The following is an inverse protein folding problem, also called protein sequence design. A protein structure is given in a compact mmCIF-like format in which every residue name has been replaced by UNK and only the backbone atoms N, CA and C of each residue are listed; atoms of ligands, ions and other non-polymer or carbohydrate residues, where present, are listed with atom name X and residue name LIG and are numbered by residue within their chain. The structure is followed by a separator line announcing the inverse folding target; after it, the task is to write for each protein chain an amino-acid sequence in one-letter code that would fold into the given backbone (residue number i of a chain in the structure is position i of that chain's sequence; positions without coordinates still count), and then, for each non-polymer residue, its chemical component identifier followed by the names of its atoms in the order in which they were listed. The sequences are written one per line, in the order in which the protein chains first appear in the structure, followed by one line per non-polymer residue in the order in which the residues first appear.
data_IF_886764293084
#
_entry.id   IF_886764293084
#
_cell.length_a   1.000
_cell.length_b   1.000
_cell.length_c   1.000
_cell.angle_alpha   90.00
_cell.angle_beta   90.00
_cell.angle_gamma   90.00
#
_symmetry.space_group_name_H-M   'P 1'
#
loop_
_entity.id
_entity.type
_entity.pdbx_description
1 polymer ?
#
# COMPACT_ATOMS: atom_id res chain seq x y z
N UNK A 1 17.59 -12.95 -1.30
CA UNK A 1 16.02 -12.97 -0.52
C UNK A 1 15.66 -14.03 -1.59
N UNK A 2 15.02 -14.84 -1.63
CA UNK A 2 14.16 -15.87 -2.31
C UNK A 2 12.99 -14.76 -2.88
N UNK A 3 13.05 -14.45 -4.03
CA UNK A 3 11.81 -13.81 -4.78
C UNK A 3 10.78 -14.42 -5.29
N UNK A 4 10.88 -15.80 -5.14
CA UNK A 4 9.76 -16.46 -5.26
C UNK A 4 8.72 -17.14 -3.98
N UNK A 5 9.55 -16.64 -2.74
CA UNK A 5 8.55 -16.61 -1.77
C UNK A 5 7.55 -15.26 -1.85
N UNK A 6 7.51 -14.52 -2.54
CA UNK A 6 6.57 -13.63 -2.30
C UNK A 6 5.02 -13.54 -3.85
N UNK A 7 5.59 -15.06 -4.59
CA UNK A 7 4.63 -15.25 -5.79
C UNK A 7 3.08 -15.74 -5.10
N UNK A 8 2.18 -14.52 -5.73
CA UNK A 8 0.74 -14.33 -5.27
C UNK A 8 0.50 -15.72 -6.14
N UNK A 9 0.93 -16.65 -6.41
CA UNK A 9 0.17 -17.74 -7.16
C UNK A 9 0.37 -19.42 -5.55
N UNK A 10 1.35 -19.20 -4.73
CA UNK A 10 1.83 -19.62 -3.68
C UNK A 10 1.03 -18.62 -2.69
N UNK A 11 1.22 -17.66 -2.27
CA UNK A 11 0.68 -17.07 -0.71
C UNK A 11 -0.35 -15.55 -1.48
N UNK A 12 -1.65 -15.59 -1.72
CA UNK A 12 -2.21 -14.84 -2.30
C UNK A 12 -2.38 -13.51 -1.71
N UNK A 13 -1.61 -13.58 -0.41
CA UNK A 13 -1.45 -12.34 0.72
C UNK A 13 -0.32 -11.43 -0.12
N UNK A 14 0.56 -12.00 -1.24
CA UNK A 14 1.18 -10.87 -1.70
C UNK A 14 0.79 -10.43 -2.86
N UNK A 15 1.03 -9.58 -3.30
CA UNK A 15 0.73 -8.48 -4.20
C UNK A 15 1.55 -8.37 -5.75
N UNK A 16 0.83 -8.78 -6.92
CA UNK A 16 1.46 -9.66 -8.13
C UNK A 16 2.06 -8.63 -8.77
N UNK A 17 2.21 -7.29 -8.50
CA UNK A 17 3.10 -6.08 -9.14
C UNK A 17 4.54 -6.27 -8.50
N UNK A 18 4.96 -6.36 -6.73
CA UNK A 18 5.64 -6.61 -5.93
C UNK A 18 6.30 -7.59 -6.41
N UNK A 19 5.73 -9.06 -6.75
CA UNK A 19 6.88 -10.03 -7.46
C UNK A 19 7.16 -9.53 -8.71
N UNK A 20 6.26 -9.07 -9.46
CA UNK A 20 6.45 -9.04 -10.91
C UNK A 20 7.82 -7.91 -10.86
N UNK A 21 7.68 -6.82 -10.46
CA UNK A 21 8.74 -6.19 -10.00
C UNK A 21 9.89 -6.73 -9.58
N UNK A 22 10.07 -7.65 -8.29
CA UNK A 22 11.40 -8.02 -8.07
C UNK A 22 11.77 -9.17 -9.60
N UNK A 23 11.10 -9.61 -9.92
CA UNK A 23 11.83 -10.88 -10.74
C UNK A 23 12.13 -9.86 -12.28
N UNK A 24 11.85 -8.86 -12.20
CA UNK A 24 11.91 -8.15 -13.65
C UNK A 24 13.35 -6.79 -13.03
N UNK A 25 13.50 -6.70 -11.92
CA UNK A 25 14.83 -6.43 -11.26
C UNK A 25 15.53 -7.12 -10.40
N UNK A 26 15.52 -8.42 -10.71
CA UNK A 26 17.01 -9.58 -10.01
C UNK A 26 17.91 -9.37 -10.26
N UNK A 27 18.27 -9.04 -11.57
CA UNK A 27 19.87 -8.99 -11.54
C UNK A 27 20.08 -7.71 -10.86
N UNK A 28 19.49 -6.32 -10.57
CA UNK A 28 19.73 -5.40 -10.00
C UNK A 28 20.14 -5.06 -8.44
N UNK A 29 19.19 -6.58 -8.17
CA UNK A 29 19.16 -7.06 -6.41
C UNK A 29 20.37 -7.43 -6.45
N UNK A 30 20.82 -8.27 -7.10
CA UNK A 30 21.78 -9.32 -7.28
C UNK A 30 23.30 -8.77 -7.43
N UNK A 31 23.38 -7.20 -8.01
CA UNK A 31 24.43 -6.44 -8.17
C UNK A 31 24.36 -5.48 -7.09
N UNK A 32 23.33 -4.91 -6.70
CA UNK A 32 23.31 -4.08 -5.63
C UNK A 32 23.59 -4.18 -4.38
N UNK A 33 23.20 -5.41 -4.13
CA UNK A 33 22.99 -6.13 -2.19
C UNK A 33 21.88 -5.58 -1.81
N UNK A 34 21.14 -4.43 -2.36
CA UNK A 34 20.07 -3.86 -1.38
C UNK A 34 18.73 -4.00 -1.96
N UNK A 35 17.80 -4.20 -0.80
CA UNK A 35 16.60 -4.15 -1.16
C UNK A 35 15.44 -3.29 -2.01
N UNK A 36 14.83 -2.95 -2.61
CA UNK A 36 13.90 -1.89 -2.93
C UNK A 36 12.99 -1.31 -1.68
N UNK A 37 13.42 -0.53 -1.33
CA UNK A 37 12.12 -0.03 -0.20
C UNK A 37 10.88 0.27 -0.80
N UNK A 38 9.60 0.28 0.12
CA UNK A 38 8.23 0.67 -0.03
C UNK A 38 7.72 1.43 0.27
N UNK A 39 7.64 2.34 0.29
CA UNK A 39 7.06 3.80 0.64
C UNK A 39 6.08 3.95 -0.16
N UNK A 40 5.76 5.80 0.69
CA UNK A 40 4.82 6.17 0.52
C UNK A 40 5.58 7.81 -0.12
N UNK A 41 5.03 8.68 -0.81
CA UNK A 41 5.83 10.02 -0.81
C UNK A 41 4.61 10.68 -1.06
N UNK A 42 4.68 12.56 -0.21
CA UNK A 42 3.77 13.30 0.16
C UNK A 42 2.71 13.28 -0.94
N UNK A 43 2.78 13.35 -2.28
CA UNK A 43 2.52 13.62 -3.37
C UNK A 43 0.77 13.00 -3.80
N UNK A 44 0.42 11.85 -2.59
CA UNK A 44 -0.42 11.66 -2.32
C UNK A 44 -0.80 10.04 -3.92
N UNK A 45 -0.05 9.63 -4.29
CA UNK A 45 -0.71 9.03 -5.57
C UNK A 45 -0.38 7.20 -5.28
N UNK A 46 0.22 7.03 -3.74
CA UNK A 46 -0.04 5.93 -3.63
C UNK A 46 1.28 5.52 -3.21
N UNK A 47 1.42 4.17 -3.42
CA UNK A 47 2.68 3.56 -3.00
C UNK A 47 3.68 3.07 -4.04
N UNK A 48 5.03 3.61 -3.63
CA UNK A 48 6.41 2.87 -4.25
C UNK A 48 6.71 2.09 -4.48
N UNK A 49 7.75 1.08 -5.18
CA UNK A 49 8.64 0.58 -5.17
C UNK A 49 10.31 0.39 -5.74
N UNK A 50 11.48 0.85 -4.94
CA UNK A 50 12.18 1.49 -6.12
C UNK A 50 13.44 2.01 -4.65
N UNK A 51 14.48 2.12 -5.38
CA UNK A 51 15.84 2.82 -4.63
C UNK A 51 16.04 4.07 -4.56
N UNK A 52 16.53 4.51 -3.44
CA UNK A 52 17.18 5.67 -3.13
C UNK A 52 18.69 5.80 -4.00
N UNK A 53 18.55 6.65 -5.08
CA UNK A 53 20.13 7.01 -5.16
C UNK A 53 21.32 7.60 -4.02
N UNK A 54 21.77 7.30 -4.10
CA UNK A 54 23.67 8.13 -2.97
C UNK A 54 23.83 8.82 -3.81
N UNK A 55 23.57 9.71 -4.86
CA UNK A 55 24.23 10.64 -5.63
C UNK A 55 24.06 12.10 -5.46
N UNK A 56 24.11 11.86 -3.91
CA UNK A 56 23.77 13.73 -3.63
C UNK A 56 22.35 14.45 -3.76
N UNK A 57 21.71 13.98 -5.11
CA UNK A 57 20.70 14.48 -5.29
C UNK A 57 19.17 14.11 -4.99
N UNK A 58 19.28 13.16 -3.96
CA UNK A 58 17.63 12.72 -3.44
C UNK A 58 17.06 12.02 -4.57
N UNK A 59 17.47 11.49 -5.60
CA UNK A 59 16.37 10.81 -6.71
C UNK A 59 16.48 9.30 -6.10
N UNK A 60 14.67 8.98 -6.83
CA UNK A 60 14.75 7.75 -6.55
C UNK A 60 14.08 6.88 -7.71
N UNK A 61 14.46 6.17 -8.18
CA UNK A 61 14.42 4.86 -8.89
C UNK A 61 13.55 3.90 -8.41
N UNK A 62 12.25 4.23 -9.21
CA UNK A 62 11.07 3.06 -8.68
C UNK A 62 10.18 2.80 -9.33
N UNK A 63 9.07 2.47 -9.27
CA UNK A 63 7.74 2.00 -9.70
C UNK A 63 6.64 2.01 -8.60
N UNK A 64 5.83 3.28 -9.02
CA UNK A 64 4.34 3.17 -8.44
C UNK A 64 3.68 1.77 -8.58
N UNK A 65 3.30 1.46 -6.83
CA UNK A 65 2.51 0.04 -7.43
C UNK A 65 1.34 0.15 -7.78
N UNK A 66 1.04 -0.59 -8.81
CA UNK A 66 -0.81 -0.89 -9.12
C UNK A 66 -1.04 -2.32 -8.47
N UNK A 67 -2.53 -2.34 -8.56
CA UNK A 67 -3.11 -3.37 -7.68
C UNK A 67 -3.57 -4.45 -8.70
N UNK A 68 -3.58 -3.83 -10.15
CA UNK A 68 -3.89 -4.53 -11.72
C UNK A 68 -2.89 -5.23 -11.70
N UNK A 69 -3.08 -5.47 -13.48
CA UNK A 69 -2.52 -6.21 -14.35
C UNK A 69 -1.29 -5.39 -14.92
N UNK A 70 -1.22 -3.93 -14.79
CA UNK A 70 -0.57 -3.20 -15.55
C UNK A 70 1.07 -3.81 -15.40
N UNK A 71 1.90 -3.17 -16.38
CA UNK A 71 3.22 -3.20 -16.67
C UNK A 71 3.87 -2.45 -15.65
N UNK A 72 5.40 -3.26 -15.17
CA UNK A 72 5.68 -2.88 -14.45
C UNK A 72 6.80 -1.76 -15.19
N UNK A 73 6.76 -0.49 -15.00
CA UNK A 73 7.35 0.83 -15.46
C UNK A 73 8.09 1.23 -14.45
N UNK A 74 9.56 1.26 -14.62
CA UNK A 74 10.18 1.93 -13.51
C UNK A 74 10.52 3.54 -14.08
N UNK A 75 10.51 4.49 -13.45
CA UNK A 75 10.82 5.54 -13.47
C UNK A 75 11.91 6.20 -12.42
N UNK A 76 12.46 7.14 -12.64
CA UNK A 76 13.50 8.55 -12.26
C UNK A 76 12.36 9.25 -11.44
N UNK A 77 12.39 9.79 -10.20
CA UNK A 77 11.72 10.54 -9.45
C UNK A 77 12.80 11.43 -8.99
N UNK A 78 12.98 12.17 -9.55
CA UNK A 78 13.47 13.44 -9.49
C UNK A 78 13.34 14.05 -8.28
N UNK A 79 14.38 14.85 -7.74
CA UNK A 79 14.85 15.31 -6.39
C UNK A 79 13.46 15.21 -5.31
N UNK A 80 13.10 13.47 -4.79
CA UNK A 80 12.10 12.92 -4.49
C UNK A 80 13.32 12.34 -2.95
N UNK A 81 13.52 13.28 -2.34
CA UNK A 81 14.30 12.65 -0.85
C UNK A 81 14.07 11.78 -0.37
N UNK A 82 15.03 11.18 0.90
CA UNK A 82 13.70 10.23 1.87
C UNK A 82 12.88 11.10 2.58
N UNK A 83 13.36 12.67 2.63
CA UNK A 83 12.34 13.58 3.78
C UNK A 83 11.12 13.35 3.07
N UNK A 84 10.48 13.35 1.78
CA UNK A 84 9.51 13.05 1.08
C UNK A 84 8.71 12.11 1.26
N UNK A 85 8.92 10.75 2.35
CA UNK A 85 8.14 9.80 2.85
C UNK A 85 7.57 9.91 3.74
N UNK A 86 6.13 10.00 3.81
CA UNK A 86 5.24 9.81 4.67
C UNK A 86 5.38 8.65 5.48
N UNK A 87 5.09 7.26 4.61
CA UNK A 87 4.83 6.12 4.85
C UNK A 87 5.93 5.08 4.35
N UNK A 88 6.76 3.72 4.92
CA UNK A 88 7.52 3.55 4.86
C UNK A 88 7.06 1.94 5.14
N UNK A 89 6.65 0.87 4.00
CA UNK A 89 6.56 -0.42 4.52
C UNK A 89 8.00 -1.41 4.54
N UNK A 90 8.67 -1.65 5.73
CA UNK A 90 9.47 -2.64 5.84
C UNK A 90 9.38 -4.19 5.44
N UNK A 91 10.54 -4.68 4.88
CA UNK A 91 10.08 -6.11 4.25
C UNK A 91 9.78 -7.30 5.22
N UNK A 92 10.15 -7.13 6.40
CA UNK A 92 9.69 -8.03 7.34
C UNK A 92 8.58 -8.01 7.96
N UNK A 93 7.74 -6.60 7.73
CA UNK A 93 6.11 -7.05 7.53
C UNK A 93 5.45 -7.00 6.48
N UNK A 94 5.65 -6.83 5.22
CA UNK A 94 5.56 -6.87 4.16
C UNK A 94 5.53 -8.69 4.10
N UNK A 95 6.68 -9.45 4.60
CA UNK A 95 6.69 -10.80 4.65
C UNK A 95 5.09 -11.36 5.42
N UNK A 96 5.38 -10.68 6.75
CA UNK A 96 4.72 -11.17 7.52
C UNK A 96 3.06 -11.14 7.04
N UNK A 97 2.28 -9.59 6.76
CA UNK A 97 1.28 -9.68 5.77
C UNK A 97 0.72 -9.74 4.62
N UNK A 98 1.56 -9.08 3.60
CA UNK A 98 1.49 -9.03 2.59
C UNK A 98 1.08 -7.33 2.16
N UNK A 99 0.14 -7.64 1.10
CA UNK A 99 -0.84 -6.44 0.87
C UNK A 99 -1.58 -5.82 1.57
N UNK A 100 -1.74 -6.58 3.25
CA UNK A 100 -2.41 -5.51 4.14
C UNK A 100 -1.34 -4.47 4.17
N UNK A 101 -0.17 -4.08 4.66
CA UNK A 101 0.40 -3.66 5.20
C UNK A 101 0.25 -2.14 3.89
N UNK A 102 -0.13 -2.60 2.36
CA UNK A 102 -0.23 -1.06 2.33
C UNK A 102 -1.68 -0.54 1.94
N UNK A 103 -2.45 -1.38 1.85
CA UNK A 103 -3.90 -0.70 2.20
C UNK A 103 -5.42 -1.74 2.64
N UNK A 104 -5.63 -0.99 2.99
CA UNK A 104 -7.13 -1.85 3.80
C UNK A 104 -8.14 -2.83 2.75
N UNK A 105 -7.74 -2.24 1.39
CA UNK A 105 -8.83 -2.95 0.68
C UNK A 105 -8.15 -4.26 0.09
N UNK A 106 -6.88 -4.13 0.55
CA UNK A 106 -5.88 -6.19 0.19
C UNK A 106 -6.53 -6.66 1.64
N UNK A 107 -7.56 -6.30 2.72
CA UNK A 107 -7.63 -7.28 4.14
C UNK A 107 -8.82 -8.03 3.19
N UNK A 108 -8.42 -9.42 3.12
CA UNK A 108 -9.07 -10.82 3.03
C UNK A 108 -10.27 -10.93 4.46
N UNK A 109 -11.19 -10.29 4.33
CA UNK A 109 -11.83 -10.53 5.63
C UNK A 109 -13.18 -11.69 5.73
N UNK A 110 -12.79 -12.59 6.52
CA UNK A 110 -13.43 -13.84 6.58
C UNK A 110 -14.31 -13.06 7.99
N UNK A 111 -16.06 -13.38 8.04
CA UNK A 111 -16.84 -13.13 9.27
C UNK A 111 -16.40 -14.20 10.42
N UNK A 112 -16.58 -13.89 11.81
CA UNK A 112 -16.17 -14.71 12.81
C UNK A 112 -17.67 -15.09 13.04
N UNK A 113 -18.51 -13.81 13.27
CA UNK A 113 -19.92 -13.84 13.37
C UNK A 113 -20.84 -12.48 12.91
N UNK A 114 -22.29 -12.26 12.96
CA UNK A 114 -22.79 -10.96 12.27
C UNK A 114 -22.05 -9.88 12.87
N UNK A 115 -21.34 -9.76 13.66
CA UNK A 115 -20.62 -8.53 14.71
C UNK A 115 -19.08 -8.20 14.62
N UNK A 116 -18.64 -9.57 13.98
CA UNK A 116 -17.03 -9.31 13.67
C UNK A 116 -16.31 -9.71 13.04
N UNK A 117 -15.51 -9.18 12.04
CA UNK A 117 -14.69 -10.22 11.03
C UNK A 117 -12.94 -10.00 11.46
N UNK A 118 -12.59 -10.85 11.18
CA UNK A 118 -11.04 -11.14 10.76
C UNK A 118 -10.03 -10.98 9.63
N UNK A 119 -9.17 -10.28 9.21
CA UNK A 119 -8.41 -10.60 8.26
C UNK A 119 -7.59 -12.07 7.98
N UNK A 120 -7.91 -12.47 7.45
CA UNK A 120 -6.98 -13.74 6.99
C UNK A 120 -5.88 -13.85 6.53
N UNK A 121 -4.75 -12.91 6.51
CA UNK A 121 -3.62 -12.53 5.97
C UNK A 121 -3.12 -11.99 7.23
N UNK A 122 -3.63 -10.95 7.91
CA UNK A 122 -2.87 -9.92 9.09
C UNK A 122 -3.42 -10.04 10.15
N UNK A 123 -4.49 -10.80 10.39
CA UNK A 123 -5.20 -11.16 11.51
C UNK A 123 -5.56 -10.07 12.28
N UNK A 124 -6.10 -8.98 11.77
CA UNK A 124 -6.51 -7.70 11.96
C UNK A 124 -8.29 -8.16 12.67
N UNK A 125 -8.44 -7.98 13.45
CA UNK A 125 -10.34 -7.36 13.81
C UNK A 125 -10.64 -6.66 13.67
N UNK A 126 -12.02 -6.43 12.80
CA UNK A 126 -12.90 -5.80 13.15
C UNK A 126 -14.09 -6.00 13.46
N UNK A 127 -14.91 -4.97 14.35
CA UNK A 127 -16.09 -4.91 14.94
C UNK A 127 -17.43 -4.23 14.30
N UNK A 128 -18.21 -4.12 13.81
CA UNK A 128 -19.16 -3.85 13.40
C UNK A 128 -20.17 -2.44 14.09
N UNK A 129 -19.75 -1.22 14.40
CA UNK A 129 -20.43 -0.39 14.75
C UNK A 129 -21.43 0.46 14.10
N UNK A 130 -22.48 0.77 14.81
CA UNK A 130 -23.61 1.03 14.20
C UNK A 130 -23.89 3.04 14.88
N UNK A 131 -23.55 3.58 14.22
CA UNK A 131 -23.74 5.42 15.04
C UNK A 131 -24.60 5.95 14.21
N UNK A 132 -26.06 6.30 15.02
CA UNK A 132 -27.05 6.92 14.61
C UNK A 132 -25.99 8.62 14.58
N UNK A 133 -25.67 9.38 13.29
CA UNK A 133 -25.59 10.69 13.40
C UNK A 133 -26.86 11.74 13.16
N UNK A 134 -26.93 12.47 13.99
CA UNK A 134 -27.71 13.38 13.62
C UNK A 134 -27.30 14.74 12.85
N UNK A 135 -27.56 14.98 11.55
CA UNK A 135 -27.17 15.97 10.93
C UNK A 135 -28.22 17.12 10.82
N UNK A 136 -27.64 18.18 11.48
CA UNK A 136 -28.52 19.41 11.75
C UNK A 136 -28.77 20.63 10.61
N UNK A 137 -29.69 20.51 10.23
CA UNK A 137 -30.06 21.58 8.61
C UNK A 137 -30.67 22.62 9.28
N UNK A 138 -30.21 24.34 9.09
CA UNK A 138 -31.29 25.09 9.17
C UNK A 138 -31.66 25.87 7.52
N UNK A 139 -33.08 25.88 7.95
CA UNK A 139 -34.39 26.24 6.62
C UNK A 139 -34.31 27.72 6.94
N UNK A 140 -34.45 28.38 6.60
CA UNK A 140 -35.47 29.71 6.41
C UNK A 140 -36.98 29.95 5.60
N UNK A 141 -37.30 29.60 6.86
CA UNK A 141 -39.25 29.89 6.13
C UNK A 141 -40.00 30.48 6.55
N UNK A 142 -41.06 31.15 5.61
CA UNK A 142 -41.30 32.57 5.83
C UNK A 142 -42.88 31.65 6.49
N UNK A 143 -43.64 32.21 7.36
CA UNK A 143 -44.97 31.96 8.08
C UNK A 143 -45.95 33.26 7.81
N UNK A 144 -47.01 32.50 7.49
CA UNK A 144 -48.23 34.01 7.11
C UNK A 144 -49.04 34.44 8.20
N UNK A 145 -49.07 35.73 8.34
CA UNK A 145 -49.49 36.37 9.51
C UNK A 145 -50.90 35.77 9.31
N UNK A 146 -51.93 35.63 10.58
CA UNK A 146 -53.39 35.71 10.29
C UNK A 146 -54.17 36.79 11.79
#
# INVERSE_FOLDING_TARGET
MDIEQYNPKKDPKYIGYIFRFLKKKAKLLEASGAYPRIVKFKDGFGWYIGWFIEDGLGDFIGSRIYYGSEKVETFCFVKTPETEVVAEVKWDEYERIGGCALTEWHHKWIYANKQTRKCRHCGRWERKVVKTVKTIERRTLWESES
#
